data_IF_307714734940
#
_entry.id   IF_307714734940
#
_cell.length_a   1.000
_cell.length_b   1.000
_cell.length_c   1.000
_cell.angle_alpha   90.00
_cell.angle_beta   90.00
_cell.angle_gamma   90.00
#
_symmetry.space_group_name_H-M   'P 1'
#
loop_
_entity.id
_entity.type
_entity.pdbx_description
1 polymer ?
#
# COMPACT_ATOMS: atom_id res chain seq x y z
N UNK A 1 3.28 -16.41 -18.38
CA UNK A 1 2.35 -15.43 -19.24
C UNK A 1 3.77 -14.53 -19.54
N UNK A 2 4.14 -13.70 -21.15
CA UNK A 2 5.30 -13.73 -21.42
C UNK A 2 5.42 -12.17 -21.44
N UNK A 3 4.59 -11.21 -21.54
CA UNK A 3 4.52 -10.04 -21.43
C UNK A 3 5.62 -9.28 -19.92
N UNK A 4 6.68 -8.45 -20.23
CA UNK A 4 7.46 -8.22 -19.27
C UNK A 4 7.01 -6.48 -18.78
N UNK A 5 5.78 -5.99 -19.18
CA UNK A 5 4.64 -4.70 -18.82
C UNK A 5 4.76 -5.04 -17.43
N UNK A 6 4.01 -6.51 -17.41
CA UNK A 6 3.08 -6.58 -15.79
C UNK A 6 4.08 -6.78 -15.15
N UNK A 7 3.92 -5.98 -13.89
CA UNK A 7 5.02 -5.89 -12.54
C UNK A 7 4.45 -6.74 -11.85
N UNK A 8 3.34 -7.26 -11.34
CA UNK A 8 2.99 -8.55 -10.24
C UNK A 8 1.12 -8.52 -10.47
N UNK A 9 1.08 -9.91 -10.40
CA UNK A 9 -0.40 -10.22 -10.08
C UNK A 9 -0.71 -9.59 -8.88
N UNK A 10 -1.59 -9.22 -8.81
CA UNK A 10 -2.46 -9.19 -7.49
C UNK A 10 -3.80 -9.91 -6.88
N UNK A 11 -4.00 -9.99 -5.63
CA UNK A 11 -5.06 -11.20 -5.59
C UNK A 11 -6.32 -10.45 -5.69
N UNK A 12 -6.53 -9.44 -4.96
CA UNK A 12 -7.15 -8.55 -4.74
C UNK A 12 -7.57 -6.90 -4.46
N UNK A 13 -8.26 -6.07 -4.64
CA UNK A 13 -8.15 -4.63 -3.93
C UNK A 13 -8.65 -5.00 -2.66
N UNK A 14 -8.24 -4.42 -1.30
CA UNK A 14 -8.83 -4.08 0.07
C UNK A 14 -9.31 -5.35 -0.06
N UNK A 15 -8.89 -6.85 0.19
CA UNK A 15 -9.68 -8.03 0.57
C UNK A 15 -9.57 -7.85 1.93
N UNK A 16 -10.89 -8.16 2.97
CA UNK A 16 -11.09 -8.04 3.55
C UNK A 16 -12.15 -9.64 4.45
N UNK A 17 -12.01 -9.36 5.70
CA UNK A 17 -13.20 -10.72 6.25
C UNK A 17 -13.75 -10.36 7.51
N UNK A 18 -13.43 -9.06 7.64
CA UNK A 18 -14.07 -8.17 8.86
C UNK A 18 -15.10 -9.55 9.90
N UNK A 19 -14.70 -9.60 11.20
CA UNK A 19 -15.30 -10.98 11.51
C UNK A 19 -15.55 -12.11 11.53
N UNK A 20 -14.50 -12.66 10.56
CA UNK A 20 -14.09 -13.67 10.16
C UNK A 20 -13.24 -14.58 11.20
N UNK A 21 -13.08 -15.82 11.05
CA UNK A 21 -11.46 -16.48 11.78
C UNK A 21 -10.22 -15.96 10.31
N UNK A 22 -9.42 -15.73 10.89
CA UNK A 22 -7.80 -15.10 10.69
C UNK A 22 -7.59 -16.41 9.59
N UNK A 23 -7.80 -17.38 9.71
CA UNK A 23 -7.23 -18.72 8.85
C UNK A 23 -8.15 -18.47 7.48
N UNK A 24 -9.61 -18.04 7.38
CA UNK A 24 -10.39 -17.39 6.23
C UNK A 24 -9.61 -17.02 5.25
N UNK A 25 -9.37 -15.49 5.32
CA UNK A 25 -8.43 -14.54 4.62
C UNK A 25 -7.29 -15.27 4.45
N UNK A 26 -6.34 -15.67 4.95
CA UNK A 26 -4.93 -16.59 5.22
C UNK A 26 -5.01 -17.51 3.85
N UNK A 27 -5.74 -18.75 4.57
CA UNK A 27 -6.22 -19.81 3.67
C UNK A 27 -6.19 -18.99 2.13
N UNK A 28 -6.94 -18.36 2.07
CA UNK A 28 -7.78 -17.96 0.75
C UNK A 28 -6.26 -17.14 -0.03
N UNK A 29 -5.88 -16.46 1.17
CA UNK A 29 -4.21 -15.37 0.26
C UNK A 29 -3.40 -17.02 -0.51
N UNK A 30 -3.32 -17.76 0.37
CA UNK A 30 -1.89 -19.06 0.28
C UNK A 30 -2.49 -19.98 -1.15
N UNK A 31 -4.02 -20.34 -1.23
CA UNK A 31 -4.28 -21.24 -2.05
C UNK A 31 -4.68 -20.12 -3.57
N UNK A 32 -4.47 -18.77 -3.44
CA UNK A 32 -4.51 -18.49 -4.75
C UNK A 32 -3.41 -17.77 -5.31
N UNK A 33 -2.59 -17.47 -4.80
CA UNK A 33 -1.04 -17.05 -5.05
C UNK A 33 -0.56 -18.32 -5.51
N UNK A 34 -0.49 -19.48 -4.63
CA UNK A 34 0.00 -20.53 -5.38
C UNK A 34 -0.72 -21.48 -6.55
N UNK A 35 -2.09 -20.93 -6.75
CA UNK A 35 -2.60 -20.87 -8.24
C UNK A 35 -1.64 -20.45 -9.27
N UNK A 36 -1.81 -19.13 -8.91
CA UNK A 36 -1.48 -17.82 -10.22
C UNK A 36 -0.16 -18.56 -9.91
N UNK A 37 0.91 -18.38 -9.26
CA UNK A 37 2.42 -18.99 -9.68
C UNK A 37 2.28 -20.52 -10.26
N UNK A 38 1.48 -21.37 -9.97
CA UNK A 38 1.53 -22.37 -11.19
C UNK A 38 0.91 -22.49 -12.95
N UNK A 39 0.38 -21.18 -13.32
CA UNK A 39 0.20 -21.19 -14.10
C UNK A 39 1.14 -19.38 -14.62
N UNK A 40 1.72 -18.93 -13.75
CA UNK A 40 3.23 -18.06 -14.09
C UNK A 40 3.90 -17.79 -13.08
N UNK A 41 5.08 -18.70 -12.61
CA UNK A 41 6.12 -18.70 -11.79
C UNK A 41 6.95 -17.92 -11.72
N UNK A 42 7.11 -17.02 -12.88
CA UNK A 42 7.80 -15.81 -13.33
C UNK A 42 7.53 -14.76 -12.87
N UNK A 43 6.37 -14.38 -12.57
CA UNK A 43 5.48 -13.20 -12.40
C UNK A 43 5.62 -13.24 -10.67
N UNK A 44 6.15 -11.95 -10.57
CA UNK A 44 5.92 -11.56 -8.71
C UNK A 44 4.11 -11.41 -8.60
N UNK A 45 3.92 -11.77 -7.39
CA UNK A 45 2.30 -12.31 -7.05
C UNK A 45 2.25 -11.78 -5.41
N UNK A 46 1.35 -10.65 -5.29
CA UNK A 46 1.15 -9.83 -3.82
C UNK A 46 -0.45 -10.12 -3.64
N UNK A 47 -0.74 -9.93 -2.42
CA UNK A 47 -1.85 -9.69 -1.59
C UNK A 47 -2.88 -8.72 -2.32
N UNK A 48 -2.71 -7.33 -2.19
CA UNK A 48 -3.60 -5.66 -2.33
C UNK A 48 -4.41 -5.66 -1.55
N UNK A 49 -3.74 -6.49 0.19
CA UNK A 49 -4.68 -5.54 1.66
C UNK A 49 -3.79 -4.43 1.96
N UNK A 50 -4.76 -3.83 2.82
CA UNK A 50 -4.69 -2.24 3.42
C UNK A 50 -3.52 -2.67 4.75
N UNK A 51 -2.84 -3.37 4.79
CA UNK A 51 -1.86 -3.77 6.05
C UNK A 51 -2.49 -3.70 7.48
N UNK A 52 -3.62 -4.00 7.13
CA UNK A 52 -4.54 -4.30 8.60
C UNK A 52 -4.30 -5.30 9.60
N UNK A 53 -4.08 -5.07 10.92
CA UNK A 53 -3.80 -6.10 12.24
C UNK A 53 -1.88 -6.25 12.16
N UNK A 54 -1.22 -5.19 12.42
CA UNK A 54 -0.22 -5.40 12.52
C UNK A 54 0.33 -5.13 14.62
N UNK A 55 1.41 -6.29 14.67
CA UNK A 55 1.64 -6.24 16.32
C UNK A 55 3.05 -4.82 15.95
N UNK A 56 3.52 -4.91 15.74
CA UNK A 56 5.08 -4.19 15.28
C UNK A 56 4.41 -2.32 15.41
N UNK A 57 5.15 -2.11 16.44
CA UNK A 57 4.02 -0.55 16.70
C UNK A 57 2.67 -0.33 17.15
N UNK A 58 2.23 -1.06 17.35
CA UNK A 58 0.77 -1.14 17.30
C UNK A 58 0.37 -0.08 18.64
N UNK A 59 -0.41 0.82 18.23
CA UNK A 59 -0.92 2.08 19.16
C UNK A 59 -2.49 1.91 19.68
N UNK A 60 -2.85 1.01 19.27
CA UNK A 60 -4.56 0.37 19.74
C UNK A 60 -5.33 0.91 19.09
N UNK A 61 -4.95 1.79 17.68
CA UNK A 61 -5.97 2.12 16.72
C UNK A 61 -6.47 0.79 16.07
N UNK A 62 -7.54 0.78 15.67
CA UNK A 62 -8.86 0.20 14.40
C UNK A 62 -7.73 -0.58 13.69
N UNK A 63 -7.06 0.14 12.86
CA UNK A 63 -5.86 -0.50 11.63
C UNK A 63 -5.23 -1.16 12.11
N UNK A 64 -4.38 -0.87 13.27
CA UNK A 64 -3.45 -2.29 13.85
C UNK A 64 -3.89 -3.49 14.46
N UNK A 65 -5.43 -3.53 15.00
CA UNK A 65 -5.82 -4.43 14.99
C UNK A 65 -6.25 -5.40 13.74
N UNK A 66 -6.30 -6.62 14.12
CA UNK A 66 -6.90 -7.92 13.11
C UNK A 66 -8.31 -7.82 12.99
N UNK A 67 -9.26 -7.18 14.15
CA UNK A 67 -10.94 -6.83 13.48
C UNK A 67 -10.61 -6.04 12.83
N UNK A 68 -10.08 -4.67 11.84
CA UNK A 68 -10.27 -4.07 11.05
C UNK A 68 -10.20 -4.61 9.61
N UNK A 69 -9.27 -5.49 8.87
CA UNK A 69 -9.53 -6.39 7.95
C UNK A 69 -10.37 -7.72 8.05
N UNK A 70 -10.10 -8.05 9.33
CA UNK A 70 -10.14 -9.88 9.60
C UNK A 70 -8.52 -10.35 9.05
N UNK A 71 -7.27 -9.61 8.75
CA UNK A 71 -6.05 -9.86 8.92
C UNK A 71 -5.40 -9.82 9.54
N UNK A 72 -3.96 -10.43 9.53
CA UNK A 72 -2.85 -10.18 10.33
C UNK A 72 -1.44 -10.05 9.32
N UNK A 73 -1.44 -8.57 9.13
CA UNK A 73 -0.26 -8.61 8.19
C UNK A 73 1.04 -9.15 8.50
N UNK A 74 1.12 -9.32 9.46
CA UNK A 74 3.26 -10.35 9.62
C UNK A 74 2.70 -11.78 8.81
N UNK A 75 1.03 -12.10 9.22
CA UNK A 75 1.17 -13.17 8.89
C UNK A 75 0.97 -13.79 7.42
N UNK A 76 0.46 -12.65 6.97
CA UNK A 76 -0.04 -12.97 5.29
C UNK A 76 0.72 -12.78 4.58
N UNK A 77 2.17 -11.24 5.00
CA UNK A 77 3.24 -11.03 4.60
C UNK A 77 4.08 -11.92 4.12
N UNK A 78 4.22 -12.90 5.26
CA UNK A 78 4.95 -14.33 5.23
C UNK A 78 4.29 -15.51 4.41
N UNK A 79 3.35 -15.47 3.73
CA UNK A 79 3.07 -16.25 3.12
C UNK A 79 3.78 -16.72 1.68
N UNK A 80 4.14 -17.94 1.65
CA UNK A 80 4.40 -18.52 0.77
C UNK A 80 4.31 -17.94 -0.61
N UNK A 81 4.82 -17.49 -1.97
CA UNK A 81 4.01 -17.49 -3.28
C UNK A 81 3.64 -16.05 -3.12
N UNK A 82 4.00 -15.33 -1.94
CA UNK A 82 3.75 -13.82 -1.68
C UNK A 82 5.05 -13.20 -2.20
N UNK A 83 5.47 -12.18 -3.05
CA UNK A 83 7.04 -12.15 -3.41
C UNK A 83 6.64 -10.74 -2.40
N UNK A 84 6.01 -10.09 -2.31
CA UNK A 84 6.29 -8.55 -1.80
C UNK A 84 4.92 -8.05 -1.15
N UNK A 85 4.72 -7.20 -0.01
CA UNK A 85 3.70 -7.34 0.72
C UNK A 85 3.20 -5.77 0.34
N UNK A 86 2.11 -5.65 0.93
CA UNK A 86 1.20 -4.43 -0.26
C UNK A 86 0.47 -3.98 1.37
N UNK A 87 0.56 -2.03 1.49
CA UNK A 87 -0.62 -1.69 2.38
C UNK A 87 -0.59 -0.11 2.35
N UNK A 88 -1.82 0.42 2.63
CA UNK A 88 -2.48 1.13 2.21
C UNK A 88 -2.13 2.48 3.50
N UNK A 89 -2.77 4.02 2.81
CA UNK A 89 -2.72 4.93 4.02
C UNK A 89 -4.27 5.74 3.78
N UNK A 90 -5.44 5.80 4.51
CA UNK A 90 -5.99 6.61 4.75
C UNK A 90 -6.60 7.37 6.13
N UNK A 91 -6.00 8.21 6.55
CA UNK A 91 -6.08 8.28 8.24
C UNK A 91 -7.84 9.17 8.12
N UNK A 92 -8.23 9.53 7.34
CA UNK A 92 -9.82 10.24 7.29
C UNK A 92 -10.50 9.19 7.32
N UNK A 93 -10.60 8.47 6.49
CA UNK A 93 -11.18 6.82 6.59
C UNK A 93 -11.41 5.93 7.56
N UNK A 94 -10.22 6.25 8.72
CA UNK A 94 -9.77 5.28 9.40
C UNK A 94 -10.11 6.04 10.88
N UNK A 95 -10.59 7.23 10.70
CA UNK A 95 -10.62 8.09 11.54
C UNK A 95 -9.52 8.21 12.93
N UNK A 96 -8.39 8.65 12.06
CA UNK A 96 -6.85 8.34 13.11
C UNK A 96 -6.71 9.67 12.89
N UNK A 97 -5.65 10.23 14.25
CA UNK A 97 -5.36 11.62 13.81
C UNK A 97 -4.35 11.32 15.03
N UNK A 98 -3.05 12.93 14.93
CA UNK A 98 -3.06 13.65 13.70
C UNK A 98 -2.18 12.65 12.77
N UNK A 99 -3.36 12.76 11.73
CA UNK A 99 -3.12 11.93 10.49
C UNK A 99 -1.54 11.98 9.42
N UNK A 100 -0.36 12.88 9.69
CA UNK A 100 0.82 13.07 9.50
C UNK A 100 1.35 12.60 10.09
N UNK A 101 1.34 12.26 11.21
CA UNK A 101 2.49 11.74 12.52
C UNK A 101 2.12 10.13 12.41
N UNK A 102 0.79 10.14 12.35
CA UNK A 102 0.19 8.23 12.15
C UNK A 102 0.37 7.48 11.45
N UNK A 103 0.62 8.21 9.93
CA UNK A 103 1.02 7.91 8.65
C UNK A 103 2.43 7.48 8.39
N UNK A 104 2.96 8.31 9.25
CA UNK A 104 4.58 8.29 8.89
C UNK A 104 5.18 7.09 9.61
N UNK A 105 4.11 6.71 11.11
CA UNK A 105 4.37 5.86 11.92
C UNK A 105 4.04 4.44 11.40
N UNK A 106 3.27 4.62 10.35
CA UNK A 106 2.08 3.46 9.79
C UNK A 106 3.15 2.70 8.77
N UNK A 107 4.29 3.72 8.05
CA UNK A 107 4.92 3.68 6.88
C UNK A 107 6.18 2.98 7.68
N UNK A 108 6.87 3.51 8.57
CA UNK A 108 7.65 2.34 9.18
C UNK A 108 7.98 1.08 9.78
N UNK A 109 6.34 1.49 10.38
CA UNK A 109 6.56 -0.20 10.74
C UNK A 109 6.09 -0.86 10.02
N UNK A 110 5.49 -0.98 8.86
CA UNK A 110 4.84 -2.06 7.66
C UNK A 110 6.60 -2.00 7.27
N UNK A 111 7.41 -1.23 6.84
CA UNK A 111 8.77 -1.46 6.63
C UNK A 111 9.97 -2.45 7.47
N UNK A 112 8.99 -2.56 8.66
CA UNK A 112 9.83 -2.99 9.64
C UNK A 112 9.32 -4.73 9.63
N UNK A 113 8.02 -5.02 9.64
CA UNK A 113 7.26 -5.72 8.83
C UNK A 113 7.99 -6.55 8.22
N UNK A 114 8.00 -5.91 7.08
CA UNK A 114 8.23 -6.41 5.34
C UNK A 114 10.35 -6.91 5.70
N UNK A 115 10.69 -5.71 6.34
CA UNK A 115 12.47 -6.34 6.71
C UNK A 115 12.40 -7.44 7.62
N UNK A 116 11.30 -8.11 8.26
CA UNK A 116 11.39 -9.00 9.40
C UNK A 116 10.76 -10.45 8.48
N UNK A 117 9.82 -10.13 7.55
CA UNK A 117 9.49 -11.30 6.46
C UNK A 117 10.46 -11.53 5.65
N UNK A 118 11.75 -10.88 5.55
CA UNK A 118 12.72 -10.35 4.01
C UNK A 118 11.91 -10.32 3.22
N UNK A 119 10.76 -9.57 2.79
CA UNK A 119 10.12 -9.22 2.00
C UNK A 119 10.05 -8.03 1.61
N UNK A 120 9.96 -6.97 0.31
CA UNK A 120 9.79 -5.68 0.40
C UNK A 120 8.51 -5.14 0.80
N UNK A 121 8.33 -3.96 1.17
CA UNK A 121 6.85 -3.38 0.91
C UNK A 121 6.32 -2.63 0.23
N UNK A 122 5.16 -2.36 -0.56
CA UNK A 122 4.74 -1.46 -0.98
C UNK A 122 3.39 -0.27 -0.60
N UNK A 123 3.94 0.82 -0.39
CA UNK A 123 2.84 1.78 0.04
C UNK A 123 2.37 1.88 -1.25
N UNK A 124 1.23 0.84 -1.38
CA UNK A 124 0.31 0.91 -2.58
C UNK A 124 -0.77 1.75 -3.19
N UNK A 125 -1.46 2.27 -2.08
CA UNK A 125 -2.36 3.55 -1.75
C UNK A 125 -2.29 4.54 -0.69
N UNK A 126 -1.97 5.68 -1.27
CA UNK A 126 -1.95 6.51 0.03
C UNK A 126 -2.89 7.85 -0.25
N UNK A 127 -3.58 8.91 0.58
CA UNK A 127 -3.91 10.21 0.34
C UNK A 127 -4.54 10.92 1.42
N UNK A 128 -4.84 12.35 1.39
CA UNK A 128 -5.39 12.56 2.56
C UNK A 128 -5.84 14.17 1.99
N UNK A 129 -6.83 13.77 1.36
CA UNK A 129 -7.75 15.25 0.93
C UNK A 129 -6.90 15.94 -0.13
N UNK A 130 -6.04 15.50 -1.15
CA UNK A 130 -5.02 16.59 -2.13
C UNK A 130 -4.03 17.53 -1.19
N UNK A 131 -3.42 16.92 0.47
CA UNK A 131 -3.04 17.36 0.73
C UNK A 131 -1.42 17.24 0.68
N UNK A 132 -0.26 18.14 0.11
CA UNK A 132 1.08 18.20 -0.26
C UNK A 132 1.62 18.15 0.83
N UNK A 133 1.31 18.95 2.20
CA UNK A 133 2.26 18.81 3.23
C UNK A 133 1.81 17.52 4.09
N UNK A 134 0.88 16.74 3.71
CA UNK A 134 0.68 15.32 4.33
C UNK A 134 1.44 14.03 3.57
N UNK A 135 1.04 14.64 2.88
CA UNK A 135 1.32 13.07 1.34
C UNK A 135 2.72 13.42 0.94
N UNK A 136 3.30 14.68 1.32
CA UNK A 136 4.82 14.77 0.53
C UNK A 136 6.03 14.01 1.96
N UNK A 137 5.38 14.27 3.11
CA UNK A 137 5.72 13.85 4.59
C UNK A 137 6.07 12.23 4.34
N UNK A 138 4.96 11.64 3.79
CA UNK A 138 5.18 10.37 3.82
C UNK A 138 5.51 9.64 2.77
N UNK A 139 5.96 10.70 1.76
CA UNK A 139 6.29 10.25 0.76
C UNK A 139 7.88 10.07 1.18
N UNK A 140 8.51 11.56 1.64
CA UNK A 140 10.03 11.29 2.18
C UNK A 140 10.34 10.40 3.58
N UNK A 141 9.21 9.61 3.86
CA UNK A 141 9.22 8.57 5.26
C UNK A 141 9.63 7.44 4.43
N UNK A 142 8.42 6.99 3.44
CA UNK A 142 8.43 5.67 2.15
C UNK A 142 9.79 5.24 1.86
N UNK A 143 10.47 7.18 1.35
CA UNK A 143 11.65 6.61 0.87
C UNK A 143 13.12 5.84 1.44
N UNK A 144 12.62 6.97 2.79
CA UNK A 144 13.66 6.77 3.92
C UNK A 144 14.10 5.61 4.30
N UNK A 145 12.74 4.25 4.07
CA UNK A 145 12.38 3.28 4.98
C UNK A 145 12.64 2.16 4.42
N UNK A 146 14.32 1.17 5.12
CA UNK A 146 14.77 0.35 4.78
C UNK A 146 13.53 -1.00 3.89
N UNK A 147 12.62 -0.98 4.38
CA UNK A 147 11.83 -2.08 4.44
C UNK A 147 10.63 -1.46 2.90
N UNK A 148 10.10 -0.51 2.55
CA UNK A 148 9.57 0.14 1.84
C UNK A 148 10.70 0.32 0.60
N UNK A 149 9.36 -0.09 -0.64
CA UNK A 149 10.69 -0.18 -2.11
C UNK A 149 9.36 0.40 -2.81
N UNK A 150 8.71 1.32 -2.92
CA UNK A 150 8.07 1.86 -3.81
C UNK A 150 6.62 2.36 -2.82
N UNK A 151 6.20 3.50 -3.69
CA UNK A 151 4.77 4.22 -3.21
C UNK A 151 4.21 4.59 -4.43
N UNK A 152 2.90 4.43 -3.94
CA UNK A 152 1.88 4.85 -5.43
C UNK A 152 1.14 5.68 -4.59
N UNK A 153 0.82 6.78 -5.21
CA UNK A 153 -0.54 7.76 -4.76
C UNK A 153 -1.45 7.28 -5.08
N UNK A 154 -2.85 7.56 -4.43
CA UNK A 154 -4.10 7.63 -5.19
C UNK A 154 -4.78 9.02 -5.01
N UNK A 155 -4.62 9.17 -6.24
CA UNK A 155 -4.93 8.49 -7.29
C UNK A 155 -4.28 9.23 -8.84
N UNK A 156 -4.02 9.10 -9.61
CA UNK A 156 -3.50 10.06 -11.40
C UNK A 156 -5.00 10.40 -11.45
N UNK A 157 -4.65 11.53 -12.03
CA UNK A 157 -6.06 12.73 -12.78
C UNK A 157 -5.53 13.27 -13.60
N UNK A 158 -6.26 13.23 -15.22
CA UNK A 158 -5.88 13.79 -16.24
C UNK A 158 -7.17 14.71 -17.04
N UNK A 159 -6.47 15.33 -18.17
CA UNK A 159 -7.58 15.70 -19.29
C UNK A 159 -7.50 14.99 -20.39
N UNK A 160 -8.83 13.96 -20.27
CA UNK A 160 -8.96 13.46 -21.92
C UNK A 160 -9.42 14.21 -22.63
N UNK A 161 -9.65 13.79 -23.97
CA UNK A 161 -10.17 14.20 -25.05
C UNK A 161 -11.35 14.33 -25.17
N UNK A 162 -12.75 13.78 -23.68
CA UNK A 162 -13.59 13.95 -23.63
C UNK A 162 -13.88 15.03 -22.11
N UNK A 163 -12.85 15.26 -21.34
CA UNK A 163 -12.74 16.06 -20.53
C UNK A 163 -11.82 15.24 -19.31
N UNK A 164 -12.01 15.42 -17.68
CA UNK A 164 -11.16 15.27 -16.65
C UNK A 164 -11.86 13.83 -16.49
N UNK A 165 -10.75 13.06 -16.02
CA UNK A 165 -11.14 11.86 -15.62
C UNK A 165 -11.70 12.48 -14.11
N UNK A 166 -11.83 10.84 -13.19
CA UNK A 166 -13.04 11.26 -12.00
C UNK A 166 -12.25 11.87 -11.00
N UNK A 167 -12.25 12.43 -10.20
CA UNK A 167 -12.13 13.19 -9.02
C UNK A 167 -12.81 12.52 -7.73
N UNK A 168 -12.31 11.74 -6.82
CA UNK A 168 -13.22 11.13 -5.65
C UNK A 168 -12.32 12.22 -4.29
N UNK A 169 -11.89 13.21 -4.46
CA UNK A 169 -11.11 13.73 -3.50
C UNK A 169 -9.87 13.59 -3.06
N UNK A 170 -8.94 12.51 -3.88
CA UNK A 170 -7.82 12.38 -3.51
C UNK A 170 -6.72 12.38 -5.18
N UNK A 171 -7.61 12.68 -6.09
CA UNK A 171 -6.92 12.93 -7.43
C UNK A 171 -6.24 14.01 -7.73
N UNK A 172 -4.57 13.43 -7.98
CA UNK A 172 -3.57 14.51 -8.50
C UNK A 172 -3.36 14.76 -10.16
N UNK A 173 -4.05 15.90 -10.65
CA UNK A 173 -4.31 16.33 -11.99
C UNK A 173 -2.87 16.41 -12.39
N UNK A 174 -2.54 16.12 -13.38
CA UNK A 174 -1.54 16.38 -14.29
C UNK A 174 -1.33 17.61 -14.59
N UNK A 175 0.02 18.26 -14.72
CA UNK A 175 0.37 19.78 -15.03
C UNK A 175 -0.33 20.72 -13.82
N UNK A 176 -0.86 20.13 -12.25
CA UNK A 176 -0.84 20.90 -11.35
C UNK A 176 0.03 20.93 -10.05
N UNK A 177 -0.39 22.49 -9.18
CA UNK A 177 0.74 22.64 -8.72
C UNK A 177 0.76 21.33 -7.24
N UNK A 178 -0.10 20.44 -7.24
CA UNK A 178 0.02 19.04 -6.28
C UNK A 178 0.50 18.18 -6.81
N UNK A 179 0.46 18.01 -8.42
CA UNK A 179 1.34 17.17 -9.05
C UNK A 179 2.89 17.94 -9.21
N UNK A 180 2.74 18.71 -8.91
CA UNK A 180 4.53 19.43 -8.61
C UNK A 180 4.92 18.44 -7.33
N UNK A 181 4.02 19.38 -6.45
CA UNK A 181 4.60 18.23 -4.88
C UNK A 181 4.61 16.94 -4.98
N UNK A 182 3.53 16.29 -5.65
CA UNK A 182 3.26 14.99 -4.93
C UNK A 182 4.28 13.78 -6.00
N UNK A 183 4.55 14.25 -7.47
CA UNK A 183 4.83 13.66 -8.50
C UNK A 183 6.66 14.22 -8.51
N UNK A 184 6.52 15.33 -9.41
CA UNK A 184 7.62 16.18 -9.60
C UNK A 184 8.58 15.72 -8.79
N UNK A 185 8.60 16.43 -7.75
CA UNK A 185 9.58 16.59 -6.79
C UNK A 185 10.08 15.42 -6.31
N UNK A 186 8.90 14.52 -6.10
CA UNK A 186 9.36 13.06 -5.18
C UNK A 186 10.12 12.43 -6.10
N UNK A 187 10.18 12.45 -7.38
CA UNK A 187 10.67 11.45 -8.65
C UNK A 187 12.35 12.47 -8.13
N UNK A 188 12.00 13.61 -8.39
CA UNK A 188 13.60 13.96 -7.74
C UNK A 188 14.27 13.80 -7.09
N UNK A 189 13.26 13.24 -5.68
CA UNK A 189 13.66 13.03 -4.19
C UNK A 189 14.78 11.73 -4.46
N UNK A 190 13.99 10.44 -4.99
CA UNK A 190 14.21 9.50 -5.44
C UNK A 190 15.18 9.28 -6.75
N UNK A 191 15.55 9.96 -7.85
CA UNK A 191 17.10 9.78 -8.36
C UNK A 191 18.82 11.04 -7.77
N UNK A 192 17.93 11.53 -6.65
CA UNK A 192 19.13 11.66 -5.57
C UNK A 192 19.54 11.08 -4.27
N UNK A 193 18.82 9.78 -4.13
CA UNK A 193 19.06 9.35 -2.69
C UNK A 193 20.10 8.20 -3.09
#
# INVERSE_FOLDING_TARGET
>A
PSSPAIFAWELANEPRCTGCDLSILKTWIADTAKYIKSLDANRMVTTGEEGFGLSIGDDGSYPYTTGAGGSDFEETCAIENIDFCTYHLYPDSWSVSPAKEWGNAWIENHAKACVAAGKPCLLEEFGFSNNCDVESSWQSTALGAEGNSGDLFWQYGDTLSYGQTHQDGNSVYYGTDLYDCIVTDHVSDIDAA
#
